data_IF_021124041611
#
_entry.id   IF_021124041611
#
_cell.length_a   1.000
_cell.length_b   1.000
_cell.length_c   1.000
_cell.angle_alpha   90.00
_cell.angle_beta   90.00
_cell.angle_gamma   90.00
#
_symmetry.space_group_name_H-M   'P 1'
#
loop_
_entity.id
_entity.type
_entity.pdbx_description
1 polymer ?
#
# COMPACT_ATOMS: atom_id res chain seq x y z
N UNK A 1 16.52 9.78 0.25
CA UNK A 1 15.28 9.42 0.28
C UNK A 1 14.33 10.01 -0.87
N UNK A 2 13.36 9.05 -1.16
CA UNK A 2 12.39 9.55 -2.47
C UNK A 2 11.10 9.63 -2.01
N UNK A 3 10.35 10.66 -2.46
CA UNK A 3 8.93 11.03 -1.87
C UNK A 3 7.76 10.68 -3.21
N UNK A 4 7.33 9.99 -3.06
CA UNK A 4 5.92 9.69 -4.29
C UNK A 4 4.86 10.23 -3.96
N UNK A 5 3.67 10.50 -4.40
CA UNK A 5 2.61 10.80 -3.91
C UNK A 5 1.61 9.84 -5.50
N UNK A 6 1.01 9.17 -5.28
CA UNK A 6 -0.16 8.58 -5.53
C UNK A 6 -1.93 9.07 -5.65
N UNK A 7 -2.15 9.59 -6.72
CA UNK A 7 -3.16 10.64 -6.43
C UNK A 7 -4.90 10.00 -6.42
N UNK A 8 -4.36 8.62 -6.17
CA UNK A 8 -5.23 7.36 -5.99
C UNK A 8 -4.84 6.71 -4.40
N UNK A 9 -6.37 5.81 -4.25
CA UNK A 9 -6.04 4.85 -3.12
C UNK A 9 -6.01 3.50 -3.40
N UNK A 10 -5.19 2.79 -3.13
CA UNK A 10 -5.09 1.36 -3.33
C UNK A 10 -6.25 0.64 -2.51
N UNK A 11 -6.92 -0.21 -3.77
CA UNK A 11 -8.29 -1.11 -3.37
C UNK A 11 -8.08 -1.52 -2.08
N UNK A 12 -8.93 -1.96 -0.80
CA UNK A 12 -8.91 -2.69 -0.26
C UNK A 12 -8.73 -4.50 -0.68
N UNK A 13 -8.24 -5.62 0.56
CA UNK A 13 -7.82 -6.61 -0.03
C UNK A 13 -8.63 -7.50 -0.07
N UNK A 14 -9.93 -7.21 0.11
CA UNK A 14 -11.01 -8.25 -0.28
C UNK A 14 -11.59 -7.34 -1.50
N UNK A 15 -11.38 -6.13 -2.43
CA UNK A 15 -11.51 -5.67 -3.74
C UNK A 15 -10.44 -5.99 -4.63
N UNK A 16 -9.21 -5.96 -4.03
CA UNK A 16 -8.13 -6.32 -4.98
C UNK A 16 -7.73 -7.58 -5.32
N UNK A 17 -8.33 -8.46 -5.01
CA UNK A 17 -8.32 -10.25 -4.78
C UNK A 17 -9.93 -10.26 -4.43
N UNK A 18 -10.05 -11.80 -5.66
CA UNK A 18 -11.18 -12.58 -5.87
C UNK A 18 -10.58 -14.29 -5.55
N UNK A 19 -11.62 -14.85 -5.17
CA UNK A 19 -11.74 -15.89 -4.83
C UNK A 19 -11.89 -17.05 -6.01
N UNK A 20 -11.44 -18.00 -6.32
CA UNK A 20 -12.23 -18.93 -7.37
C UNK A 20 -12.01 -20.38 -7.26
N UNK A 21 -12.65 -21.59 -7.43
CA UNK A 21 -12.29 -22.67 -7.19
C UNK A 21 -11.92 -23.66 -8.37
N UNK A 22 -10.53 -24.12 -8.12
CA UNK A 22 -9.97 -24.87 -8.63
C UNK A 22 -10.62 -25.99 -8.69
N UNK A 23 -11.01 -26.51 -10.23
CA UNK A 23 -11.32 -27.53 -10.45
C UNK A 23 -10.48 -28.49 -11.10
N UNK A 24 -10.40 -30.08 -10.58
CA UNK A 24 -9.65 -31.05 -10.92
C UNK A 24 -10.22 -31.94 -12.41
N UNK A 25 -9.63 -32.59 -12.14
CA UNK A 25 -10.03 -33.91 -13.43
C UNK A 25 -12.01 -34.72 -13.14
N UNK A 26 -12.46 -34.46 -13.46
CA UNK A 26 -13.95 -34.55 -14.11
C UNK A 26 -15.07 -33.48 -13.18
N UNK A 27 -14.61 -32.28 -13.31
CA UNK A 27 -14.89 -30.83 -12.46
C UNK A 27 -15.00 -30.96 -11.15
N UNK A 28 -14.58 -32.07 -10.38
CA UNK A 28 -14.72 -31.88 -9.14
C UNK A 28 -13.90 -31.01 -8.28
N UNK A 29 -14.12 -30.20 -7.27
CA UNK A 29 -13.53 -28.83 -6.41
C UNK A 29 -12.43 -29.80 -5.78
N UNK A 30 -10.85 -29.19 -5.88
CA UNK A 30 -10.24 -29.39 -5.79
C UNK A 30 -9.48 -28.74 -4.49
N UNK A 31 -9.77 -27.24 -4.67
CA UNK A 31 -9.62 -26.28 -3.93
C UNK A 31 -10.41 -24.82 -3.89
N UNK A 32 -9.91 -23.87 -3.11
CA UNK A 32 -9.81 -22.46 -3.47
C UNK A 32 -8.56 -21.96 -4.06
N UNK A 33 -8.23 -21.04 -4.70
CA UNK A 33 -7.25 -20.19 -5.00
C UNK A 33 -7.59 -18.74 -5.23
N UNK A 34 -6.40 -17.40 -4.82
CA UNK A 34 -6.63 -16.37 -5.31
C UNK A 34 -5.75 -15.82 -5.90
N UNK A 35 -6.85 -14.87 -6.76
CA UNK A 35 -5.71 -13.73 -7.64
C UNK A 35 -6.40 -12.79 -7.39
N UNK A 36 -5.80 -11.73 -8.71
CA UNK A 36 -6.09 -10.53 -8.59
C UNK A 36 -7.41 -9.95 -9.36
N UNK A 37 -8.35 -9.34 -8.99
CA UNK A 37 -9.09 -8.91 -9.46
C UNK A 37 -9.34 -8.15 -10.42
N UNK A 38 -10.12 -7.28 -11.02
CA UNK A 38 -10.06 -6.82 -12.46
C UNK A 38 -9.89 -4.83 -11.97
N UNK A 39 -10.48 -4.90 -10.45
CA UNK A 39 -9.83 -3.18 -9.85
C UNK A 39 -8.46 -3.44 -9.32
N UNK A 40 -7.91 -4.79 -8.57
CA UNK A 40 -6.47 -4.93 -8.51
C UNK A 40 -5.75 -4.88 -9.74
N UNK A 41 -6.33 -5.34 -10.66
CA UNK A 41 -5.20 -5.23 -11.88
C UNK A 41 -5.36 -3.88 -12.81
N UNK A 42 -6.01 -3.10 -12.61
CA UNK A 42 -6.64 -1.69 -12.89
C UNK A 42 -5.76 -1.15 -11.99
N UNK A 43 -5.74 -0.95 -10.73
CA UNK A 43 -4.63 -0.52 -10.10
C UNK A 43 -3.55 -0.69 -10.41
N UNK A 44 -2.63 -1.61 -10.54
CA UNK A 44 -0.83 -2.19 -10.23
C UNK A 44 -0.85 -1.24 -12.10
N UNK A 45 -1.73 -1.22 -13.04
CA UNK A 45 -1.51 -1.05 -14.27
C UNK A 45 -0.95 1.45 -14.28
N UNK A 46 -2.73 1.88 -13.30
CA UNK A 46 -2.46 3.04 -12.68
C UNK A 46 -1.27 3.43 -12.50
N UNK A 47 -0.46 2.62 -10.93
CA UNK A 47 0.59 2.74 -10.50
C UNK A 47 1.36 2.85 -11.35
N UNK A 48 1.41 1.86 -11.95
CA UNK A 48 2.67 1.62 -13.30
C UNK A 48 3.06 3.29 -14.19
N UNK A 49 1.80 3.51 -14.91
CA UNK A 49 1.96 4.68 -15.55
C UNK A 49 1.89 5.65 -15.02
N UNK A 50 1.27 6.15 -13.49
CA UNK A 50 2.22 7.33 -12.97
C UNK A 50 3.21 6.94 -12.97
N UNK A 51 4.03 5.91 -12.10
CA UNK A 51 5.77 6.02 -11.81
C UNK A 51 6.06 5.81 -12.92
N UNK A 52 6.09 5.65 -14.15
CA UNK A 52 6.56 5.58 -15.35
C UNK A 52 6.28 7.04 -16.13
N UNK A 53 5.23 7.75 -15.67
CA UNK A 53 5.44 9.73 -16.18
C UNK A 53 5.70 10.35 -15.35
N UNK A 54 5.74 10.18 -14.07
CA UNK A 54 5.90 11.19 -13.14
C UNK A 54 7.19 11.36 -12.34
N UNK A 55 7.88 9.98 -12.20
CA UNK A 55 8.82 9.39 -11.54
C UNK A 55 10.07 8.82 -11.69
N UNK A 56 10.32 8.84 -13.29
CA UNK A 56 11.01 7.96 -14.34
C UNK A 56 12.46 8.42 -13.61
N UNK A 57 13.19 9.43 -13.66
CA UNK A 57 14.13 9.82 -13.62
C UNK A 57 14.80 9.46 -12.04
N UNK A 58 13.80 8.95 -10.71
CA UNK A 58 13.71 8.43 -9.55
C UNK A 58 13.74 6.97 -9.31
N UNK A 59 13.14 6.55 -10.50
CA UNK A 59 13.17 4.82 -10.15
C UNK A 59 14.72 3.89 -10.19
N UNK A 60 15.49 4.74 -10.50
CA UNK A 60 17.07 4.59 -10.27
C UNK A 60 17.19 4.40 -8.56
N UNK A 61 16.74 4.85 -8.01
CA UNK A 61 16.62 4.82 -6.16
C UNK A 61 16.48 3.54 -6.34
N UNK A 62 15.91 2.81 -6.70
CA UNK A 62 15.64 1.31 -6.04
C UNK A 62 16.75 0.45 -6.67
N UNK A 63 17.44 -0.16 -5.76
CA UNK A 63 18.37 -1.15 -6.35
C UNK A 63 18.47 -2.81 -5.41
N UNK A 64 18.34 -3.55 -6.31
CA UNK A 64 18.53 -4.78 -5.91
C UNK A 64 19.40 -4.79 -4.48
N UNK A 65 18.91 -6.06 -3.73
CA UNK A 65 19.64 -6.41 -2.22
C UNK A 65 20.00 -5.03 -1.55
N UNK A 66 18.94 -4.34 -1.39
CA UNK A 66 19.13 -3.26 -0.73
C UNK A 66 17.70 -3.00 0.37
N UNK A 67 18.23 -2.54 1.23
CA UNK A 67 16.64 -2.70 2.39
C UNK A 67 16.17 -1.46 2.40
N UNK A 68 15.05 -1.14 2.76
CA UNK A 68 14.61 0.22 2.19
C UNK A 68 13.65 0.56 3.67
N UNK A 69 13.24 1.79 4.09
CA UNK A 69 12.08 1.81 5.02
C UNK A 69 11.05 2.57 4.46
N UNK A 70 10.18 2.37 4.56
CA UNK A 70 8.45 2.68 3.71
C UNK A 70 7.78 3.69 5.08
N UNK A 71 7.46 4.64 4.54
CA UNK A 71 6.35 5.26 5.08
C UNK A 71 4.85 5.16 3.95
N UNK A 72 4.09 4.88 4.53
CA UNK A 72 3.16 4.95 3.64
C UNK A 72 2.36 6.12 4.87
N UNK A 73 1.53 6.91 4.25
CA UNK A 73 0.56 8.07 4.28
C UNK A 73 -0.48 7.96 3.41
N UNK A 74 -1.85 7.34 4.44
CA UNK A 74 -3.24 7.11 3.63
C UNK A 74 -3.80 8.26 3.56
N UNK A 75 -4.44 8.96 2.69
CA UNK A 75 -5.26 10.58 3.28
C UNK A 75 -6.92 9.79 2.86
N UNK A 76 -7.74 10.10 3.57
CA UNK A 76 -9.24 9.85 3.41
C UNK A 76 -9.96 11.46 3.74
N UNK A 77 -10.88 11.25 3.11
CA UNK A 77 -11.91 11.92 2.86
C UNK A 77 -12.52 12.73 4.47
N UNK A 78 -12.41 11.73 5.14
CA UNK A 78 -13.27 11.55 6.29
C UNK A 78 -12.88 10.54 7.32
N UNK A 79 -12.33 10.87 8.33
CA UNK A 79 -12.01 9.58 9.22
C UNK A 79 -12.96 9.14 10.16
N UNK A 80 -13.54 10.49 11.08
CA UNK A 80 -14.73 10.87 12.42
C UNK A 80 -16.16 9.91 11.74
N UNK A 81 -16.32 9.19 12.18
CA UNK A 81 -17.77 9.04 12.03
C UNK A 81 -19.24 10.24 12.25
N UNK A 82 -20.02 10.17 11.46
CA UNK A 82 -20.82 11.49 11.66
C UNK A 82 -21.77 11.36 12.46
N UNK A 83 -22.08 10.13 13.17
CA UNK A 83 -22.78 9.65 14.20
C UNK A 83 -22.39 10.04 15.36
N UNK A 84 -20.94 9.69 15.68
CA UNK A 84 -20.45 10.44 17.08
C UNK A 84 -21.06 11.59 17.68
N UNK A 85 -21.32 11.32 18.82
CA UNK A 85 -21.47 10.40 20.02
C UNK A 85 -23.20 9.88 19.97
N UNK A 86 -23.81 10.66 19.17
CA UNK A 86 -25.18 10.67 19.48
C UNK A 86 -25.81 9.14 18.79
N UNK A 87 -24.95 8.09 17.38
CA UNK A 87 -25.48 7.07 16.75
C UNK A 87 -25.06 6.17 16.47
N UNK A 88 -23.38 6.14 17.00
CA UNK A 88 -22.53 5.26 17.16
C UNK A 88 -21.80 5.69 18.55
N UNK A 89 -21.08 4.35 19.12
CA UNK A 89 -19.91 4.63 20.27
C UNK A 89 -18.67 5.07 19.90
N UNK A 90 -18.38 4.64 18.54
CA UNK A 90 -16.91 4.70 18.09
C UNK A 90 -16.85 6.19 16.84
N UNK A 91 -15.87 6.80 17.61
CA UNK A 91 -15.42 8.02 17.12
C UNK A 91 -14.82 8.06 15.75
N UNK A 92 -14.05 7.28 15.43
CA UNK A 92 -13.27 6.89 14.24
C UNK A 92 -14.05 5.59 12.95
N UNK A 93 -14.03 5.80 11.61
CA UNK A 93 -14.25 4.86 11.04
C UNK A 93 -13.26 3.11 11.17
N UNK A 94 -13.35 2.46 11.00
CA UNK A 94 -12.99 1.79 10.79
C UNK A 94 -12.16 1.13 9.69
N UNK A 95 -10.92 1.87 8.82
CA UNK A 95 -9.79 2.15 8.02
C UNK A 95 -9.21 1.23 8.02
N UNK A 96 -8.83 -0.02 7.89
CA UNK A 96 -7.52 -0.61 7.56
C UNK A 96 -6.60 -0.11 6.43
N UNK A 97 -5.93 0.45 6.99
CA UNK A 97 -4.41 0.92 5.83
C UNK A 97 -3.81 0.01 5.58
N UNK A 98 -3.24 -1.29 6.56
CA UNK A 98 -3.02 -2.28 6.45
C UNK A 98 -3.09 -3.21 5.13
N UNK A 99 -4.39 -3.38 5.03
CA UNK A 99 -5.13 -3.99 4.12
C UNK A 99 -5.10 -3.66 2.60
N UNK A 100 -4.23 -2.44 2.52
CA UNK A 100 -4.05 -1.57 0.90
C UNK A 100 -2.70 -1.72 0.67
N UNK A 101 -1.59 -2.26 1.83
CA UNK A 101 -0.18 -2.02 1.11
C UNK A 101 0.05 -3.27 0.84
N UNK A 102 -0.52 -4.68 1.07
CA UNK A 102 0.31 -5.38 0.20
C UNK A 102 0.31 -5.43 -1.40
N UNK A 103 -1.12 -5.12 -2.05
CA UNK A 103 -1.18 -4.84 -3.81
C UNK A 103 -0.54 -2.94 -3.77
N UNK A 104 -0.18 -2.46 -3.16
CA UNK A 104 0.24 -1.03 -3.53
C UNK A 104 2.12 -1.51 -3.78
N UNK A 105 2.55 -2.71 -2.33
CA UNK A 105 4.29 -2.93 -2.58
C UNK A 105 4.20 -3.62 -3.59
N UNK A 106 3.08 -4.32 -4.04
CA UNK A 106 3.11 -5.88 -5.37
C UNK A 106 3.82 -4.69 -6.26
N UNK A 107 2.84 -3.76 -6.36
CA UNK A 107 2.64 -2.53 -7.91
C UNK A 107 3.76 -1.93 -7.69
N UNK A 108 4.73 -1.48 -6.28
CA UNK A 108 6.11 -0.66 -6.48
C UNK A 108 7.02 -1.63 -7.11
N UNK A 109 7.21 -2.91 -6.37
CA UNK A 109 8.25 -4.55 -6.43
C UNK A 109 7.90 -4.46 -8.03
N UNK A 110 6.84 -4.60 -8.92
CA UNK A 110 6.74 -4.97 -10.55
C UNK A 110 7.37 -3.80 -11.16
N UNK A 111 6.79 -2.28 -10.86
CA UNK A 111 7.74 -1.08 -11.68
C UNK A 111 9.13 -0.64 -11.41
N UNK A 112 9.48 -0.97 -9.82
CA UNK A 112 11.11 -0.88 -9.54
C UNK A 112 12.03 -2.01 -9.88
N UNK A 113 11.47 -2.97 -9.70
CA UNK A 113 12.24 -4.04 -10.52
C UNK A 113 12.54 -4.64 -9.05
N UNK A 114 12.22 -4.28 -7.74
CA UNK A 114 12.43 -4.54 -6.57
C UNK A 114 11.52 -5.32 -5.87
N UNK A 115 12.11 -6.40 -4.89
CA UNK A 115 11.14 -7.47 -4.48
C UNK A 115 10.16 -6.78 -3.21
N UNK A 116 9.32 -7.05 -2.59
CA UNK A 116 8.66 -6.40 -1.71
C UNK A 116 9.23 -6.91 -0.18
N UNK A 117 9.88 -8.44 -0.03
CA UNK A 117 11.04 -8.71 0.82
C UNK A 117 11.93 -7.63 1.03
N UNK A 118 12.06 -6.68 0.06
CA UNK A 118 13.10 -5.43 -0.06
C UNK A 118 12.43 -4.36 1.51
N UNK A 119 11.35 -4.50 1.32
CA UNK A 119 10.61 -3.33 2.68
C UNK A 119 10.46 -3.38 4.15
N UNK A 120 11.56 -3.47 4.67
CA UNK A 120 12.02 -3.96 5.89
C UNK A 120 11.08 -3.49 6.54
N UNK A 121 11.15 -1.99 7.28
CA UNK A 121 10.29 -1.49 8.29
C UNK A 121 9.24 -0.29 7.43
N UNK A 122 8.10 -0.72 7.58
CA UNK A 122 6.71 -0.34 7.28
C UNK A 122 5.63 0.32 8.21
N UNK A 123 5.84 1.76 7.95
CA UNK A 123 5.10 2.65 8.95
C UNK A 123 3.65 3.29 7.99
N UNK A 124 2.71 2.92 9.09
CA UNK A 124 1.43 3.21 8.36
C UNK A 124 1.02 4.31 9.06
N UNK A 125 -0.19 5.49 8.09
CA UNK A 125 -0.29 6.79 9.19
C UNK A 125 -1.97 6.46 8.34
N UNK A 126 -2.36 7.50 8.89
CA UNK A 126 -3.75 7.72 8.02
C UNK A 126 -4.09 9.47 8.73
N UNK A 127 -4.52 10.00 7.84
CA UNK A 127 -4.91 11.68 7.65
C UNK A 127 -6.29 12.16 7.21
N UNK A 128 -6.39 13.03 7.53
CA UNK A 128 -7.67 13.64 6.37
C UNK A 128 -7.25 14.59 5.67
N UNK A 129 -7.91 14.58 4.22
CA UNK A 129 -7.52 15.08 3.33
C UNK A 129 -8.59 14.60 1.77
N UNK A 130 -8.03 15.14 0.86
CA UNK A 130 -8.25 14.94 -0.66
C UNK A 130 -7.71 12.92 -0.65
N UNK A 131 -8.39 12.18 -1.19
CA UNK A 131 -8.01 10.54 -1.45
C UNK A 131 -6.66 10.48 -1.86
N UNK A 132 -5.58 9.97 -1.71
CA UNK A 132 -4.54 9.84 -2.08
C UNK A 132 -3.77 9.06 -0.74
N UNK A 133 -2.47 8.61 -1.60
CA UNK A 133 -1.28 8.04 -0.91
C UNK A 133 0.40 8.54 -1.05
N UNK A 134 0.85 8.93 -0.04
CA UNK A 134 2.16 8.89 0.08
C UNK A 134 3.05 8.38 0.53
N UNK A 135 4.35 8.35 -0.57
CA UNK A 135 5.70 7.21 0.58
C UNK A 135 6.28 7.67 0.17
N UNK A 136 6.94 7.76 1.29
CA UNK A 136 8.33 8.40 1.78
C UNK A 136 9.48 6.80 2.17
N UNK A 137 9.91 6.71 0.90
CA UNK A 137 11.33 5.62 1.50
C UNK A 137 12.33 6.13 1.36
N UNK A 138 13.50 5.82 2.62
CA UNK A 138 14.86 5.77 2.55
C UNK A 138 15.18 4.37 2.47
N UNK A 139 16.27 4.26 1.77
CA UNK A 139 17.45 3.84 1.65
C UNK A 139 18.10 3.20 3.54
N UNK A 140 17.33 1.93 4.18
CA UNK A 140 18.01 2.03 5.34
C UNK A 140 19.85 1.23 5.59
N UNK A 141 20.34 1.54 4.42
CA UNK A 141 21.47 0.68 4.26
C UNK A 141 22.48 2.16 3.97
N UNK A 142 22.13 3.06 3.98
CA UNK A 142 22.73 4.67 3.74
C UNK A 142 22.55 5.46 4.48
N UNK A 143 21.39 5.34 5.79
CA UNK A 143 20.60 6.40 6.33
C UNK A 143 20.72 5.29 8.14
N UNK A 144 21.94 5.74 8.69
CA UNK A 144 21.00 5.44 10.10
C UNK A 144 19.70 5.83 10.56
N UNK A 145 18.95 5.98 9.95
CA UNK A 145 17.64 6.28 10.76
C UNK A 145 17.49 5.75 12.30
N UNK A 146 17.95 7.04 13.10
CA UNK A 146 17.83 7.24 14.36
C UNK A 146 15.81 7.44 14.23
N UNK A 147 15.34 6.43 14.42
CA UNK A 147 14.02 6.56 14.81
C UNK A 147 13.96 6.88 16.17
N UNK A 148 14.15 7.99 16.53
CA UNK A 148 14.19 9.07 17.78
C UNK A 148 12.76 8.98 18.20
N UNK A 149 11.98 7.85 18.91
CA UNK A 149 11.14 7.75 19.44
C UNK A 149 11.21 8.64 20.47
N UNK A 150 10.46 10.06 20.63
CA UNK A 150 10.64 11.23 21.63
C UNK A 150 10.59 10.37 23.08
N UNK A 151 11.58 10.71 23.90
CA UNK A 151 11.80 10.34 25.10
C UNK A 151 11.13 11.88 25.75
N UNK A 152 10.09 11.96 25.73
CA UNK A 152 9.39 13.20 26.48
C UNK A 152 9.76 12.75 27.93
N UNK A 153 10.58 13.10 28.41
CA UNK A 153 10.64 13.32 29.77
C UNK A 153 9.59 13.46 31.14
#
# INVERSE_FOLDING_TARGET
MISISLPFLPPTDNHAYENFIVRGGKGKPMGCARRLSAEGRAFKIEVAHHLSSRYASQLGFFKKNTRYIVQCVFFFRILENKGYPNSTDTRYKIIDGHNRIKLLFDALAEVTGCDDSTFFDVIVNKREGSEHVELNIWNADEEQVTLSFGKEG
#
